data_IF_629268598445
#
_entry.id   IF_629268598445
#
_cell.length_a   1.000
_cell.length_b   1.000
_cell.length_c   1.000
_cell.angle_alpha   90.00
_cell.angle_beta   90.00
_cell.angle_gamma   90.00
#
_symmetry.space_group_name_H-M   'P 1'
#
loop_
_entity.id
_entity.type
_entity.pdbx_description
1 polymer ?
#
# COMPACT_ATOMS: atom_id res chain seq x y z
N UNK A 1 -72.26 -1.90 15.44
CA UNK A 1 -70.83 -1.92 15.37
C UNK A 1 -70.20 -3.00 13.93
N UNK A 2 -70.21 -1.99 13.04
CA UNK A 2 -69.33 -2.67 11.61
C UNK A 2 -67.94 -2.82 11.43
N UNK A 3 -67.51 -3.58 11.96
CA UNK A 3 -65.94 -4.03 11.48
C UNK A 3 -65.98 -4.19 10.29
N UNK A 4 -64.49 -3.20 9.40
CA UNK A 4 -64.30 -3.38 8.05
C UNK A 4 -63.58 -4.31 8.12
N UNK A 5 -63.83 -5.80 7.03
CA UNK A 5 -62.35 -6.17 7.12
C UNK A 5 -61.70 -5.99 6.11
N UNK A 6 -59.97 -5.15 6.25
CA UNK A 6 -59.31 -5.58 5.26
C UNK A 6 -58.67 -6.61 4.41
N UNK A 7 -58.30 -6.42 3.49
CA UNK A 7 -57.76 -7.28 2.99
C UNK A 7 -56.28 -8.09 3.53
N UNK A 8 -56.65 -8.90 3.76
CA UNK A 8 -55.07 -9.27 4.49
C UNK A 8 -54.65 -10.67 3.63
N UNK A 9 -53.30 -9.69 3.33
CA UNK A 9 -52.11 -10.41 2.03
C UNK A 9 -51.71 -11.42 2.59
N UNK A 10 -51.59 -13.29 2.55
CA UNK A 10 -51.06 -13.81 2.85
C UNK A 10 -49.96 -14.17 1.87
N UNK A 11 -49.13 -13.84 2.59
CA UNK A 11 -47.49 -13.96 1.57
C UNK A 11 -46.48 -15.05 1.98
N UNK A 12 -46.96 -16.05 0.79
CA UNK A 12 -46.33 -17.30 0.69
C UNK A 12 -44.95 -17.59 0.05
N UNK A 13 -43.87 -17.64 1.49
CA UNK A 13 -42.30 -17.22 0.49
C UNK A 13 -41.91 -18.99 0.76
N UNK A 14 -42.28 -19.40 -0.73
CA UNK A 14 -41.21 -20.33 -0.84
C UNK A 14 -40.05 -20.18 -1.50
N UNK A 15 -39.45 -19.92 -0.19
CA UNK A 15 -37.97 -19.81 -0.39
C UNK A 15 -37.53 -21.34 -0.29
N UNK A 16 -36.82 -22.02 -2.15
CA UNK A 16 -35.79 -22.59 -1.47
C UNK A 16 -34.47 -22.57 -0.93
N UNK A 17 -34.45 -22.09 0.27
CA UNK A 17 -33.12 -21.71 0.90
C UNK A 17 -31.85 -22.55 -0.01
N UNK A 18 -31.59 -22.42 -0.78
CA UNK A 18 -30.64 -22.55 -1.66
C UNK A 18 -29.69 -21.57 -1.39
N UNK A 19 -29.42 -21.28 0.14
CA UNK A 19 -28.38 -21.13 0.44
C UNK A 19 -26.78 -21.95 0.92
N UNK A 20 -25.86 -22.22 -0.37
CA UNK A 20 -24.78 -23.30 -0.05
C UNK A 20 -24.05 -22.52 1.00
N UNK A 21 -24.35 -23.14 2.47
CA UNK A 21 -23.07 -22.73 3.00
C UNK A 21 -22.41 -22.64 3.23
N UNK A 22 -21.42 -21.87 2.56
CA UNK A 22 -19.89 -21.10 2.22
C UNK A 22 -19.41 -21.66 3.53
N UNK A 23 -18.82 -22.74 4.06
CA UNK A 23 -18.03 -23.60 5.10
C UNK A 23 -17.04 -22.24 5.25
N UNK A 24 -17.16 -21.68 6.73
CA UNK A 24 -16.03 -20.37 6.53
C UNK A 24 -14.73 -21.64 6.97
N UNK A 25 -14.07 -21.72 6.16
CA UNK A 25 -12.64 -21.59 6.33
C UNK A 25 -12.00 -21.28 7.83
N UNK A 26 -12.13 -21.32 8.89
CA UNK A 26 -11.08 -20.97 9.62
C UNK A 26 -9.69 -20.56 9.37
N UNK A 27 -9.83 -19.27 9.01
CA UNK A 27 -8.03 -18.65 8.82
C UNK A 27 -7.45 -18.75 9.88
N UNK A 28 -7.13 -20.05 10.15
CA UNK A 28 -5.77 -20.19 11.00
C UNK A 28 -4.69 -19.98 10.50
N UNK A 29 -4.14 -18.47 11.13
CA UNK A 29 -3.14 -17.74 10.99
C UNK A 29 -1.89 -19.31 10.65
N UNK A 30 -1.56 -19.36 9.67
CA UNK A 30 -0.22 -20.71 9.73
C UNK A 30 0.15 -20.02 11.17
N UNK A 31 0.57 -21.03 12.34
CA UNK A 31 1.11 -21.14 13.19
C UNK A 31 3.11 -21.11 12.48
N UNK A 32 3.37 -20.12 12.60
CA UNK A 32 4.86 -20.00 12.27
C UNK A 32 5.31 -21.11 13.19
N UNK A 33 5.77 -22.44 11.99
CA UNK A 33 6.94 -23.36 11.92
C UNK A 33 7.61 -22.33 12.02
N UNK A 34 8.81 -21.77 13.13
CA UNK A 34 10.03 -21.33 12.76
C UNK A 34 10.87 -22.28 12.63
N UNK A 35 10.95 -23.18 12.02
CA UNK A 35 11.49 -24.03 11.49
C UNK A 35 12.54 -23.21 10.26
N UNK A 36 13.24 -22.22 10.74
CA UNK A 36 14.86 -22.67 10.65
C UNK A 36 14.93 -22.16 8.96
N UNK A 37 15.50 -21.27 9.02
CA UNK A 37 15.83 -20.60 7.83
C UNK A 37 17.33 -20.81 7.98
N UNK A 38 17.97 -21.69 8.18
CA UNK A 38 19.62 -21.85 8.05
C UNK A 38 20.26 -22.14 6.88
N UNK A 39 21.12 -21.13 6.73
CA UNK A 39 22.13 -21.24 5.98
C UNK A 39 22.29 -22.33 4.43
N UNK A 40 21.77 -21.21 3.70
CA UNK A 40 22.49 -20.68 2.44
C UNK A 40 22.85 -19.20 2.25
N UNK A 41 23.65 -19.13 2.54
CA UNK A 41 25.09 -17.66 1.93
C UNK A 41 26.26 -17.83 2.92
N UNK A 42 26.81 -18.96 3.59
CA UNK A 42 27.94 -19.15 4.41
C UNK A 42 29.36 -19.59 3.21
N UNK A 43 29.12 -19.28 2.20
CA UNK A 43 30.62 -19.85 1.29
C UNK A 43 30.76 -19.22 0.02
N UNK A 44 31.80 -18.67 0.26
CA UNK A 44 32.94 -17.63 -0.77
C UNK A 44 33.25 -16.22 -0.53
N UNK A 45 34.08 -15.93 0.36
CA UNK A 45 34.97 -15.27 0.36
C UNK A 45 35.23 -14.36 -0.35
N UNK A 46 34.27 -13.61 -1.05
CA UNK A 46 34.74 -12.03 -1.32
C UNK A 46 32.75 -11.73 -1.05
N UNK A 47 32.51 -10.62 -0.54
CA UNK A 47 31.56 -9.47 0.16
C UNK A 47 31.48 -8.44 -1.46
N UNK A 48 31.37 -8.69 -2.54
CA UNK A 48 30.84 -7.46 -3.25
C UNK A 48 30.04 -6.89 -2.55
N UNK A 49 29.87 -5.58 -2.41
CA UNK A 49 28.70 -4.89 -1.98
C UNK A 49 27.61 -4.85 -2.98
N UNK A 50 26.91 -5.82 -2.83
CA UNK A 50 25.49 -5.27 -3.61
C UNK A 50 24.65 -4.65 -3.01
N UNK A 51 24.50 -3.45 -3.67
CA UNK A 51 23.73 -2.52 -3.66
C UNK A 51 22.11 -2.74 -3.09
N UNK A 52 21.58 -3.57 -4.04
CA UNK A 52 20.55 -4.32 -3.60
C UNK A 52 20.34 -5.08 -2.39
N UNK A 53 21.10 -6.01 -1.99
CA UNK A 53 21.45 -6.74 -0.91
C UNK A 53 21.25 -5.72 0.51
N UNK A 54 22.27 -4.61 0.81
CA UNK A 54 22.63 -3.97 1.17
C UNK A 54 20.97 -3.24 1.59
N UNK A 55 20.26 -2.55 0.53
CA UNK A 55 19.09 -1.73 0.55
C UNK A 55 17.84 -3.00 1.40
N UNK A 56 18.07 -4.34 1.06
CA UNK A 56 17.21 -4.63 2.02
C UNK A 56 17.55 -5.37 3.08
N UNK A 57 18.97 -5.30 4.02
CA UNK A 57 19.20 -5.38 4.67
C UNK A 57 19.11 -4.20 5.53
N UNK A 58 19.71 -2.74 5.30
CA UNK A 58 18.53 -1.50 5.72
C UNK A 58 17.16 -1.48 5.86
N UNK A 59 16.29 -1.96 5.08
CA UNK A 59 14.99 -1.67 5.19
C UNK A 59 14.41 -3.01 6.72
N UNK A 60 14.77 -4.26 6.18
CA UNK A 60 14.35 -5.20 7.56
C UNK A 60 14.91 -4.46 8.94
N UNK A 61 16.27 -3.92 8.96
CA UNK A 61 16.96 -3.13 10.41
C UNK A 61 15.77 -2.22 10.05
N UNK A 62 15.32 -1.38 10.03
CA UNK A 62 14.63 -0.29 10.30
C UNK A 62 13.24 -0.64 10.57
N UNK A 63 12.65 -1.88 10.27
CA UNK A 63 11.37 -2.60 11.05
C UNK A 63 11.44 -2.57 12.21
N UNK A 64 12.89 -3.30 12.81
CA UNK A 64 12.78 -3.67 14.47
C UNK A 64 12.36 -2.42 15.17
N UNK A 65 12.87 -1.17 14.74
CA UNK A 65 12.63 0.14 15.70
C UNK A 65 11.20 0.77 15.80
N UNK A 66 10.30 0.51 15.37
CA UNK A 66 9.28 1.12 14.87
C UNK A 66 7.63 0.15 16.11
N UNK A 67 6.88 1.05 16.64
CA UNK A 67 5.91 0.65 17.00
C UNK A 67 5.23 -0.55 16.14
N UNK A 68 4.67 -1.55 16.95
CA UNK A 68 3.92 -3.14 16.54
C UNK A 68 2.74 -2.70 15.29
N UNK A 69 2.03 -1.53 15.26
CA UNK A 69 1.24 -1.65 13.93
C UNK A 69 2.25 -0.93 12.74
N UNK A 70 2.71 -0.06 13.47
CA UNK A 70 3.99 0.94 12.29
C UNK A 70 4.91 0.07 11.58
N UNK A 71 5.09 -1.50 12.17
CA UNK A 71 5.99 -2.67 11.80
C UNK A 71 5.36 -3.63 11.19
N UNK A 72 4.04 -3.41 11.47
CA UNK A 72 2.93 -4.29 10.40
C UNK A 72 2.85 -3.75 9.13
N UNK A 73 2.50 -2.47 9.10
CA UNK A 73 2.27 -2.19 7.76
C UNK A 73 3.70 -2.24 6.71
N UNK A 74 4.74 -1.82 7.61
CA UNK A 74 5.99 -2.06 6.67
C UNK A 74 6.57 -3.21 6.25
N UNK A 75 5.93 -4.09 7.24
CA UNK A 75 6.57 -5.91 6.69
C UNK A 75 5.71 -6.00 5.65
N UNK A 76 4.30 -5.44 5.45
CA UNK A 76 3.61 -5.97 4.71
C UNK A 76 4.13 -4.96 3.04
N UNK A 77 4.43 -3.46 2.93
CA UNK A 77 4.97 -3.21 2.27
C UNK A 77 6.26 -3.64 1.59
N UNK A 78 7.48 -4.13 2.35
CA UNK A 78 8.46 -4.71 1.90
C UNK A 78 7.77 -6.10 1.48
N UNK A 79 7.13 -6.94 1.79
CA UNK A 79 6.95 -8.16 0.83
C UNK A 79 6.21 -7.80 0.01
N UNK A 80 5.40 -6.94 -0.37
CA UNK A 80 4.80 -6.13 -1.85
C UNK A 80 6.14 -6.05 -2.63
N UNK A 81 7.41 -5.34 -2.24
CA UNK A 81 7.86 -4.55 -3.14
C UNK A 81 9.15 -6.13 -3.44
N UNK A 82 9.13 -6.89 -2.64
CA UNK A 82 9.90 -8.52 -2.64
C UNK A 82 8.99 -9.35 -3.68
N UNK A 83 7.40 -8.91 -4.11
CA UNK A 83 6.74 -9.72 -4.95
C UNK A 83 5.46 -10.50 -4.35
N UNK A 84 5.41 -9.71 -3.06
CA UNK A 84 4.34 -10.87 -2.45
C UNK A 84 2.88 -10.14 -3.12
N UNK A 85 2.16 -10.56 -2.98
CA UNK A 85 0.07 -10.03 -3.26
C UNK A 85 0.18 -9.21 -2.38
N UNK A 86 -0.27 -7.81 -2.63
CA UNK A 86 -0.74 -7.01 -1.68
C UNK A 86 -2.46 -7.87 -0.74
N UNK A 87 -2.56 -7.35 -0.11
CA UNK A 87 -3.92 -7.55 1.15
C UNK A 87 -4.65 -7.12 0.23
N UNK A 88 -5.71 -8.20 0.29
CA UNK A 88 -7.42 -7.74 -0.06
C UNK A 88 -7.72 -6.35 0.70
N UNK A 89 -8.58 -5.76 -0.43
CA UNK A 89 -8.92 -4.34 0.44
C UNK A 89 -10.24 -4.67 0.78
N UNK A 90 -10.66 -4.60 2.30
CA UNK A 90 -11.96 -4.39 3.00
C UNK A 90 -13.26 -4.15 1.94
N UNK A 91 -14.52 -4.68 2.50
CA UNK A 91 -15.53 -4.55 1.26
C UNK A 91 -16.40 -2.96 1.64
N UNK A 92 -16.51 -2.65 1.02
CA UNK A 92 -17.35 -1.53 0.96
C UNK A 92 -18.44 -1.34 -0.01
N UNK A 93 -19.88 -0.47 0.07
CA UNK A 93 -20.49 -0.79 -0.04
C UNK A 93 -20.19 -0.17 -1.56
N UNK A 94 -21.02 0.08 -2.66
CA UNK A 94 -20.63 0.32 -4.07
C UNK A 94 -20.85 2.21 -3.81
N UNK A 95 -22.21 2.61 -3.70
CA UNK A 95 -22.53 4.01 -3.47
C UNK A 95 -21.31 5.27 -2.73
N UNK A 96 -21.11 4.38 -1.56
CA UNK A 96 -19.67 4.96 -0.26
C UNK A 96 -18.80 4.83 -1.21
N UNK A 97 -18.26 3.63 -2.02
CA UNK A 97 -16.79 3.93 -2.73
C UNK A 97 -16.76 5.06 -3.67
N UNK A 98 -17.85 5.36 -4.38
CA UNK A 98 -17.89 6.21 -5.51
C UNK A 98 -18.20 7.12 -4.52
N UNK A 99 -18.57 7.72 -3.55
CA UNK A 99 -18.81 9.22 -2.84
C UNK A 99 -16.93 9.24 -2.17
N UNK A 100 -16.48 8.00 -1.70
CA UNK A 100 -15.10 8.62 -1.33
C UNK A 100 -14.40 8.84 -2.46
N UNK A 101 -14.30 8.04 -3.50
CA UNK A 101 -13.65 8.44 -4.82
C UNK A 101 -13.76 9.75 -5.10
N UNK A 102 -15.01 10.19 -5.08
CA UNK A 102 -15.17 11.96 -5.75
C UNK A 102 -14.23 12.47 -4.62
N UNK A 103 -15.12 12.30 -3.73
CA UNK A 103 -13.89 13.70 -2.46
C UNK A 103 -12.64 13.37 -2.47
N UNK A 104 -11.89 12.07 -2.87
CA UNK A 104 -10.48 12.11 -2.88
C UNK A 104 -9.93 12.70 -4.32
N UNK A 105 -10.73 12.78 -5.15
CA UNK A 105 -10.30 13.67 -6.71
C UNK A 105 -10.58 15.02 -6.44
N UNK A 106 -11.28 15.72 -5.58
CA UNK A 106 -11.75 16.74 -5.47
C UNK A 106 -10.46 17.37 -4.22
N UNK A 107 -9.85 16.83 -3.33
CA UNK A 107 -9.33 17.05 -2.49
C UNK A 107 -7.99 16.91 -3.30
N UNK A 108 -7.49 15.59 -4.08
CA UNK A 108 -6.29 16.11 -4.96
C UNK A 108 -6.32 17.57 -6.06
N UNK A 109 -7.44 17.38 -6.76
CA UNK A 109 -7.05 19.10 -7.47
C UNK A 109 -6.96 20.00 -6.26
N UNK A 110 -7.74 20.39 -5.46
CA UNK A 110 -7.24 21.31 -4.58
C UNK A 110 -5.56 21.52 -3.96
N UNK A 111 -5.33 20.09 -3.62
CA UNK A 111 -3.55 20.08 -3.28
C UNK A 111 -2.54 20.41 -4.48
N UNK A 112 -3.08 20.38 -5.99
CA UNK A 112 -2.45 20.70 -7.08
C UNK A 112 -2.76 22.05 -7.07
N UNK A 113 -4.04 22.61 -7.10
CA UNK A 113 -3.93 23.75 -7.08
C UNK A 113 -2.70 24.67 -5.90
N UNK A 114 -2.93 24.50 -5.11
CA UNK A 114 -2.07 24.85 -3.65
C UNK A 114 -0.97 24.83 -4.30
N UNK A 115 -0.19 23.92 -4.48
CA UNK A 115 0.96 23.48 -5.33
C UNK A 115 1.36 24.20 -6.10
N UNK A 116 0.76 24.30 -7.27
CA UNK A 116 0.83 24.92 -8.42
C UNK A 116 1.07 26.34 -7.84
N UNK A 117 0.24 27.17 -7.03
CA UNK A 117 0.02 28.11 -6.67
C UNK A 117 1.47 28.84 -5.27
N UNK A 118 1.77 27.89 -4.68
CA UNK A 118 2.81 27.81 -3.40
C UNK A 118 4.17 27.95 -5.16
N UNK A 119 4.13 26.93 -5.85
CA UNK A 119 5.27 26.93 -7.01
C UNK A 119 5.55 27.97 -7.39
N UNK A 120 4.62 28.84 -7.75
CA UNK A 120 4.43 30.23 -8.35
C UNK A 120 5.08 31.41 -8.00
N UNK A 121 4.77 31.09 -6.27
CA UNK A 121 4.54 32.54 -5.71
C UNK A 121 6.23 32.09 -5.08
N UNK A 122 7.03 30.93 -4.94
CA UNK A 122 8.45 30.89 -4.87
C UNK A 122 8.88 31.26 -6.49
N UNK A 123 9.00 32.05 -6.41
CA UNK A 123 9.70 32.74 -7.13
C UNK A 123 11.31 31.85 -7.78
N UNK A 124 11.21 31.51 -9.12
CA UNK A 124 12.59 30.82 -9.45
C UNK A 124 14.26 31.86 -8.78
N UNK A 125 14.41 30.95 -8.17
CA UNK A 125 16.02 32.06 -7.50
C UNK A 125 16.67 31.91 -8.96
N UNK A 126 16.64 32.68 -9.68
CA UNK A 126 17.77 32.98 -10.67
C UNK A 126 19.51 32.59 -9.52
N UNK A 127 19.44 31.18 -9.38
CA UNK A 127 20.76 30.95 -9.67
C UNK A 127 21.76 31.73 -10.57
N UNK A 128 22.21 33.04 -10.48
CA UNK A 128 23.42 33.44 -10.76
C UNK A 128 24.85 32.68 -11.40
N UNK A 129 24.41 31.29 -12.08
CA UNK A 129 25.73 30.43 -12.76
C UNK A 129 27.01 31.35 -12.67
N UNK A 130 27.72 31.51 -12.09
CA UNK A 130 29.23 31.76 -12.30
C UNK A 130 29.61 30.42 -13.22
N UNK A 131 29.97 30.84 -14.56
CA UNK A 131 30.46 29.85 -15.27
C UNK A 131 31.95 29.64 -15.03
N UNK A 132 31.90 28.91 -14.24
CA UNK A 132 33.46 28.07 -14.11
C UNK A 132 34.16 27.56 -15.92
N UNK A 133 34.87 28.55 -16.63
CA UNK A 133 35.73 28.29 -17.63
C UNK A 133 36.18 26.92 -17.14
N UNK A 134 36.17 25.93 -17.32
CA UNK A 134 37.13 24.88 -17.55
C UNK A 134 37.61 24.95 -18.99
N UNK A 135 38.83 25.98 -18.61
CA UNK A 135 40.07 25.46 -19.90
C UNK A 135 39.86 24.22 -19.52
N UNK A 136 39.48 23.23 -20.91
CA UNK A 136 40.21 21.87 -20.84
C UNK A 136 41.64 22.40 -21.15
N UNK A 137 43.33 21.93 -20.64
CA UNK A 137 44.31 22.07 -20.96
C UNK A 137 43.93 20.17 -21.69
N UNK A 138 44.03 20.06 -23.21
CA UNK A 138 44.56 19.02 -23.97
C UNK A 138 45.50 18.41 -23.30
N UNK A 139 45.81 17.12 -23.41
CA UNK A 139 47.55 16.29 -22.76
C UNK A 139 47.73 16.65 -21.50
N UNK A 140 48.05 15.17 -20.83
CA UNK A 140 48.87 14.41 -20.36
C UNK A 140 48.58 13.09 -20.26
N UNK A 141 49.32 12.54 -21.09
CA UNK A 141 49.98 10.88 -21.31
C UNK A 141 49.28 9.82 -20.70
#
# INVERSE_FOLDING_TARGET
MSISEAPVEIIQFNARFCGRKIQKENNKLPEQDEKIIEKEDISSNVKEFNIKRARYEVMRFGLSGFDKEKQKRDKISMAIRLGAKPPKKEYVNYKQLIEQKKKEKEEKKAKQTDQYVLKQLKGRKKVKGKKKMTKNPSSII
#
